data_IF_622813548471
#
_entry.id   IF_622813548471
#
_cell.length_a   1.000
_cell.length_b   1.000
_cell.length_c   1.000
_cell.angle_alpha   90.00
_cell.angle_beta   90.00
_cell.angle_gamma   90.00
#
_symmetry.space_group_name_H-M   'P 1'
#
loop_
_entity.id
_entity.type
_entity.pdbx_description
1 polymer ?
#
# COMPACT_ATOMS: atom_id res chain seq x y z
N UNK A 1 21.45 -11.28 -4.51
CA UNK A 1 20.13 -11.09 -5.42
C UNK A 1 19.74 -9.77 -4.50
N UNK A 2 19.08 -8.54 -5.63
CA UNK A 2 17.96 -7.84 -5.15
C UNK A 2 16.87 -7.98 -5.29
N UNK A 3 15.81 -8.03 -4.32
CA UNK A 3 14.12 -8.35 -4.38
C UNK A 3 13.49 -6.30 -4.56
N UNK A 4 12.75 -6.39 -5.44
CA UNK A 4 12.31 -5.22 -5.56
C UNK A 4 10.49 -5.13 -4.81
N UNK A 5 10.40 -4.34 -3.44
CA UNK A 5 9.23 -4.43 -2.43
C UNK A 5 8.18 -2.80 -3.09
N UNK A 6 7.50 -3.68 -3.89
CA UNK A 6 6.49 -2.55 -4.35
C UNK A 6 5.56 -1.38 -3.56
N UNK A 7 5.32 -0.46 -3.48
CA UNK A 7 4.28 0.29 -2.51
C UNK A 7 3.13 -0.32 -3.57
N UNK A 8 1.89 0.32 -2.91
CA UNK A 8 0.26 -0.35 -2.89
C UNK A 8 -0.15 1.19 -3.45
N UNK A 9 -1.08 1.39 -3.90
CA UNK A 9 -2.30 2.13 -3.81
C UNK A 9 -3.96 1.89 -3.40
N UNK A 10 -4.27 2.60 -3.51
CA UNK A 10 -5.66 2.45 -3.21
C UNK A 10 -6.63 3.36 -4.32
N UNK A 11 -7.21 3.28 -5.33
CA UNK A 11 -7.62 3.09 -6.31
C UNK A 11 -8.88 3.68 -5.67
N UNK A 12 -9.54 2.90 -4.90
CA UNK A 12 -10.92 3.18 -4.46
C UNK A 12 -10.64 3.17 -2.71
N UNK A 13 -11.38 3.13 -1.67
CA UNK A 13 -11.34 2.73 -0.35
C UNK A 13 -13.27 3.34 0.28
N UNK A 14 -13.73 2.03 -0.09
CA UNK A 14 -15.08 2.08 0.72
C UNK A 14 -14.87 1.59 2.07
N UNK A 15 -15.39 1.76 3.38
CA UNK A 15 -16.07 1.31 4.85
C UNK A 15 -17.56 0.83 4.49
N UNK A 16 -17.53 -0.50 4.88
CA UNK A 16 -19.09 -0.65 4.10
C UNK A 16 -19.74 -0.88 5.84
N UNK A 17 -18.89 -1.83 6.73
CA UNK A 17 -19.50 -1.39 8.03
C UNK A 17 -18.44 -1.77 9.12
N UNK A 18 -18.43 -1.43 10.58
CA UNK A 18 -17.76 -1.78 11.76
C UNK A 18 -17.95 -3.52 12.44
N UNK A 19 -16.55 -4.32 12.27
CA UNK A 19 -17.27 -5.74 12.45
C UNK A 19 -16.91 -5.73 14.52
N UNK A 20 -17.56 -6.53 14.53
CA UNK A 20 -17.33 -7.00 15.91
C UNK A 20 -16.18 -7.02 17.02
N UNK A 21 -15.27 -7.60 16.29
CA UNK A 21 -14.12 -7.39 16.74
C UNK A 21 -13.42 -6.34 16.21
N UNK A 22 -13.72 -4.79 16.24
CA UNK A 22 -13.33 -3.38 16.14
C UNK A 22 -13.15 -3.15 14.56
N UNK A 23 -12.58 -4.19 14.55
CA UNK A 23 -12.30 -3.38 12.54
C UNK A 23 -13.11 -3.36 11.59
N UNK A 24 -12.56 -2.78 10.35
CA UNK A 24 -13.97 -2.47 9.42
C UNK A 24 -14.00 -2.93 8.09
N UNK A 25 -14.93 -3.78 8.00
CA UNK A 25 -15.37 -4.18 6.67
C UNK A 25 -14.67 -3.04 5.27
N UNK A 26 -14.15 -3.31 4.68
CA UNK A 26 -13.66 -2.64 3.91
C UNK A 26 -13.57 -3.40 2.01
N UNK A 27 -13.94 -2.29 1.13
CA UNK A 27 -13.63 -2.91 -0.53
C UNK A 27 -13.04 -1.47 -0.84
N UNK A 28 -12.08 -2.38 -1.96
CA UNK A 28 -11.10 -1.28 -2.75
C UNK A 28 -10.38 -1.84 -3.55
N UNK A 29 -10.34 -1.04 -5.12
CA UNK A 29 -9.94 -1.26 -5.93
C UNK A 29 -8.40 -0.86 -5.59
N UNK A 30 -7.44 -1.44 -5.83
CA UNK A 30 -5.96 -0.93 -5.43
C UNK A 30 -4.69 -1.55 -6.53
N UNK A 31 -3.77 -0.47 -6.99
CA UNK A 31 -2.57 -1.22 -7.79
C UNK A 31 -1.16 -1.35 -7.02
N UNK A 32 -0.48 -1.95 -7.50
CA UNK A 32 1.00 -1.35 -6.96
C UNK A 32 1.58 -0.70 -7.88
N UNK A 33 2.42 0.52 -7.87
CA UNK A 33 3.44 1.48 -8.45
C UNK A 33 4.75 1.30 -8.21
N UNK A 34 5.07 1.90 -9.57
CA UNK A 34 6.74 1.53 -9.48
C UNK A 34 7.61 2.57 -8.31
N UNK A 35 7.06 2.79 -7.01
CA UNK A 35 7.88 3.16 -5.71
C UNK A 35 8.01 2.01 -5.59
N UNK A 36 9.56 1.45 -5.17
CA UNK A 36 9.52 0.42 -4.41
C UNK A 36 10.74 0.52 -3.29
N UNK A 37 10.56 -0.50 -2.28
CA UNK A 37 12.37 -0.84 -1.16
C UNK A 37 12.80 -1.87 -1.82
N UNK A 38 13.86 -1.68 -1.96
CA UNK A 38 15.20 -2.99 -2.49
C UNK A 38 15.82 -3.23 -1.07
N UNK A 39 15.61 -5.07 -0.86
CA UNK A 39 16.03 -6.09 -0.33
C UNK A 39 16.99 -7.00 -0.85
N UNK A 40 17.98 -6.85 0.26
CA UNK A 40 19.27 -7.93 -0.02
C UNK A 40 19.13 -8.81 1.20
N UNK A 41 18.96 -10.05 0.40
CA UNK A 41 19.00 -11.29 1.62
C UNK A 41 20.74 -12.24 1.39
N UNK A 42 21.01 -12.08 2.62
CA UNK A 42 22.29 -13.02 2.12
C UNK A 42 21.76 -14.38 3.98
N UNK A 43 22.35 -15.48 3.51
CA UNK A 43 22.01 -16.53 5.14
C UNK A 43 23.41 -15.93 5.51
N UNK A 44 22.70 -15.45 6.87
CA UNK A 44 24.33 -15.70 8.14
C UNK A 44 24.81 -17.65 8.48
N UNK A 45 25.76 -17.49 7.79
CA UNK A 45 26.26 -18.97 8.08
C UNK A 45 27.13 -19.20 9.64
N UNK A 46 27.41 -17.60 10.21
CA UNK A 46 28.20 -18.02 10.96
C UNK A 46 27.35 -17.55 12.29
N UNK A 47 26.46 -16.76 12.38
CA UNK A 47 25.68 -16.72 13.56
C UNK A 47 24.26 -17.11 13.68
N UNK A 48 23.82 -17.43 14.90
CA UNK A 48 22.47 -17.87 15.23
C UNK A 48 21.16 -17.03 15.40
N UNK A 49 21.61 -15.95 14.54
CA UNK A 49 20.63 -14.77 14.84
C UNK A 49 20.25 -13.99 13.28
N UNK A 50 19.04 -13.53 13.03
CA UNK A 50 19.09 -12.58 12.26
C UNK A 50 19.50 -11.06 12.64
N UNK A 51 20.25 -10.39 11.34
CA UNK A 51 20.89 -9.64 11.22
C UNK A 51 19.34 -8.93 10.78
N UNK A 52 19.00 -7.42 10.67
CA UNK A 52 18.36 -6.43 10.29
C UNK A 52 18.55 -5.13 10.14
N UNK A 53 18.61 -4.59 9.22
CA UNK A 53 18.70 -3.30 8.74
C UNK A 53 18.28 -2.44 7.94
N UNK A 54 18.18 -1.02 8.12
CA UNK A 54 17.03 -0.19 7.37
C UNK A 54 18.26 1.25 6.78
N UNK A 55 18.63 1.30 5.27
CA UNK A 55 18.66 2.46 4.79
C UNK A 55 18.12 3.20 4.29
N UNK A 56 18.52 4.57 3.37
CA UNK A 56 17.43 4.78 2.39
C UNK A 56 16.90 6.73 3.38
N UNK A 57 15.98 7.02 2.73
CA UNK A 57 15.20 8.17 3.21
C UNK A 57 14.14 7.94 3.93
N UNK A 58 13.53 6.93 4.13
CA UNK A 58 12.66 6.86 4.73
C UNK A 58 13.01 5.51 6.20
N UNK A 59 14.25 5.42 6.47
CA UNK A 59 14.55 4.43 7.74
C UNK A 59 15.03 4.57 8.86
N UNK A 60 14.51 5.96 9.32
CA UNK A 60 14.63 6.54 10.18
C UNK A 60 13.87 6.35 11.91
N UNK A 61 12.56 6.04 10.87
CA UNK A 61 11.50 5.48 11.92
C UNK A 61 11.19 4.44 12.03
N UNK A 62 11.97 3.19 11.79
CA UNK A 62 11.31 1.55 12.10
C UNK A 62 12.59 1.14 12.84
N UNK A 63 11.57 0.54 13.81
CA UNK A 63 12.21 -0.27 14.69
C UNK A 63 13.09 -1.11 14.34
N UNK A 64 13.97 -1.58 14.97
CA UNK A 64 15.11 -2.77 14.13
C UNK A 64 14.60 -4.04 14.90
N UNK A 65 14.15 -3.68 16.21
CA UNK A 65 13.34 -4.72 17.35
C UNK A 65 12.11 -5.40 16.96
N UNK A 66 10.84 -4.35 16.75
CA UNK A 66 9.37 -4.58 16.01
C UNK A 66 9.57 -3.96 15.04
N UNK A 67 9.51 -4.86 13.56
CA UNK A 67 9.49 -4.26 12.32
C UNK A 67 8.34 -5.65 11.82
N UNK A 68 8.13 -5.29 10.62
CA UNK A 68 7.20 -6.52 9.63
C UNK A 68 8.42 -7.86 9.09
N UNK A 69 9.57 -7.17 8.76
CA UNK A 69 10.73 -8.12 8.88
C UNK A 69 10.83 -9.12 9.27
N UNK A 70 11.22 -8.63 10.72
CA UNK A 70 11.71 -9.50 11.83
C UNK A 70 10.36 -10.82 12.15
N UNK A 71 9.17 -9.91 12.13
CA UNK A 71 7.92 -10.85 12.81
C UNK A 71 7.95 -12.02 11.65
N UNK A 72 8.06 -11.42 9.97
CA UNK A 72 7.79 -12.53 9.54
C UNK A 72 9.35 -13.44 9.45
N UNK A 73 10.16 -13.66 9.66
CA UNK A 73 11.51 -14.53 9.81
C UNK A 73 10.98 -14.92 11.09
N UNK A 74 10.38 -14.68 11.99
CA UNK A 74 9.92 -15.71 13.34
C UNK A 74 8.98 -16.12 13.02
N UNK A 75 7.85 -16.13 12.32
CA UNK A 75 7.03 -16.92 11.91
C UNK A 75 7.22 -17.43 10.77
N UNK A 76 8.12 -17.65 10.09
CA UNK A 76 8.51 -18.62 9.22
C UNK A 76 9.50 -19.66 10.14
N UNK A 77 9.82 -19.46 10.62
CA UNK A 77 10.83 -19.76 11.61
C UNK A 77 9.81 -20.62 12.57
N UNK A 78 8.96 -20.78 12.97
CA UNK A 78 7.81 -21.37 14.31
C UNK A 78 7.09 -22.05 13.19
N UNK A 79 7.05 -22.25 12.19
CA UNK A 79 5.80 -22.98 11.09
C UNK A 79 6.79 -23.98 10.49
N UNK A 80 8.53 -24.16 10.66
CA UNK A 80 9.43 -24.77 9.82
C UNK A 80 9.35 -24.46 8.76
N UNK A 81 9.34 -23.34 8.03
CA UNK A 81 9.15 -23.18 6.57
C UNK A 81 10.77 -22.75 6.33
N UNK A 82 11.79 -22.44 7.56
CA UNK A 82 12.87 -22.10 7.62
C UNK A 82 13.72 -22.57 8.56
N UNK A 83 14.93 -22.64 8.61
CA UNK A 83 15.44 -23.12 9.65
C UNK A 83 17.19 -22.20 9.69
N UNK A 84 17.46 -21.37 8.79
CA UNK A 84 18.54 -20.85 8.60
C UNK A 84 18.59 -19.23 9.26
N UNK A 85 19.46 -18.80 9.86
CA UNK A 85 19.22 -17.40 9.91
C UNK A 85 19.50 -16.26 8.50
N UNK A 86 19.68 -15.02 8.86
CA UNK A 86 19.72 -14.29 7.57
C UNK A 86 20.42 -13.00 8.19
N UNK A 87 21.00 -12.41 7.18
CA UNK A 87 20.95 -10.60 6.97
C UNK A 87 20.42 -9.98 6.26
N UNK A 88 19.47 -9.76 6.22
CA UNK A 88 18.95 -8.28 5.49
C UNK A 88 18.60 -6.98 5.57
N UNK A 89 19.21 -6.79 4.77
CA UNK A 89 19.27 -4.66 4.47
C UNK A 89 17.92 -4.76 3.12
N UNK A 90 17.55 -3.37 3.79
CA UNK A 90 16.35 -2.97 3.71
C UNK A 90 16.62 -1.54 3.02
N UNK A 91 16.60 -0.69 1.60
CA UNK A 91 16.94 0.41 1.38
C UNK A 91 15.51 0.79 1.12
N UNK A 92 15.07 1.78 2.12
CA UNK A 92 13.83 2.50 2.17
C UNK A 92 13.70 3.35 1.36
N UNK A 93 12.91 3.10 0.53
CA UNK A 93 12.16 4.41 -0.39
C UNK A 93 10.60 4.98 0.09
N UNK A 94 9.94 4.11 0.37
CA UNK A 94 8.68 4.04 0.63
C UNK A 94 8.49 4.71 1.68
N UNK A 95 7.90 5.99 2.04
CA UNK A 95 7.59 6.86 3.16
C UNK A 95 6.34 5.62 4.16
N UNK A 96 7.39 5.75 5.15
CA UNK A 96 6.36 4.97 6.46
C UNK A 96 5.16 6.06 7.01
N UNK A 97 4.52 5.51 7.67
CA UNK A 97 2.90 5.83 7.87
C UNK A 97 2.13 6.31 6.89
N UNK A 98 2.54 6.06 5.42
CA UNK A 98 2.05 6.87 4.63
C UNK A 98 0.86 6.52 4.01
N UNK A 99 0.51 5.07 4.38
CA UNK A 99 -0.77 4.86 3.53
C UNK A 99 -0.01 3.98 2.02
N UNK A 100 1.04 3.85 1.82
CA UNK A 100 1.73 2.84 0.71
C UNK A 100 1.86 1.43 0.93
N UNK A 101 1.68 1.06 2.35
CA UNK A 101 1.91 -0.55 2.71
C UNK A 101 2.70 -0.99 2.50
N UNK A 102 4.05 -0.25 2.43
CA UNK A 102 5.78 -0.62 2.48
C UNK A 102 6.13 -1.76 3.09
N UNK A 103 5.91 -2.03 4.88
CA UNK A 103 6.06 -2.75 5.48
C UNK A 103 5.37 -4.13 5.16
N UNK A 104 4.16 -4.08 4.62
CA UNK A 104 3.52 -5.27 4.76
C UNK A 104 4.22 -5.85 3.08
N UNK A 105 4.70 -4.85 1.93
CA UNK A 105 4.95 -5.27 1.08
C UNK A 105 6.26 -5.92 1.26
N UNK A 106 7.12 -5.19 2.41
CA UNK A 106 8.69 -5.59 2.45
C UNK A 106 8.65 -7.40 2.88
N UNK A 107 7.63 -7.41 4.20
CA UNK A 107 7.19 -9.07 4.25
C UNK A 107 6.95 -10.00 3.53
N UNK A 108 6.14 -9.48 2.57
CA UNK A 108 5.69 -10.65 1.38
C UNK A 108 6.46 -10.56 0.08
N UNK A 109 7.52 -9.43 0.23
CA UNK A 109 8.46 -9.73 -1.20
C UNK A 109 9.51 -11.02 -0.22
N UNK A 110 9.92 -10.96 1.26
CA UNK A 110 10.98 -11.52 2.18
C UNK A 110 10.10 -13.34 2.23
N UNK A 111 8.85 -12.88 2.57
CA UNK A 111 8.72 -14.84 2.48
C UNK A 111 8.37 -15.32 1.30
N UNK A 112 7.78 -14.56 -0.09
CA UNK A 112 7.90 -15.53 -1.23
C UNK A 112 9.10 -15.95 -1.62
N UNK A 113 10.27 -14.93 -1.49
CA UNK A 113 11.83 -15.47 -1.22
C UNK A 113 12.07 -16.56 -1.10
N UNK A 114 11.79 -16.40 0.27
CA UNK A 114 12.60 -17.58 1.53
C UNK A 114 11.59 -18.72 1.13
N UNK A 115 10.32 -18.87 0.84
CA UNK A 115 9.64 -20.10 0.74
C UNK A 115 9.29 -20.34 -0.94
N UNK A 116 10.30 -19.83 -2.11
CA UNK A 116 9.87 -19.69 -3.38
C UNK A 116 8.59 -19.89 -3.77
N UNK A 117 8.08 -19.28 -3.09
CA UNK A 117 6.59 -18.81 -3.48
C UNK A 117 5.52 -20.12 -2.77
N UNK A 118 6.20 -20.80 -2.58
CA UNK A 118 5.48 -22.36 -1.78
C UNK A 118 5.26 -21.76 -0.31
N UNK A 119 3.82 -21.27 -0.27
CA UNK A 119 3.41 -21.62 1.12
C UNK A 119 1.76 -21.75 0.79
N UNK A 120 1.34 -22.78 2.11
CA UNK A 120 0.12 -23.24 2.03
C UNK A 120 -1.54 -22.09 2.30
N UNK A 121 -2.60 -22.47 2.35
CA UNK A 121 -3.34 -21.61 2.71
C UNK A 121 -3.60 -21.00 4.05
N UNK A 122 -3.27 -22.35 5.31
CA UNK A 122 -3.38 -21.52 6.37
C UNK A 122 -2.36 -21.38 6.96
N UNK A 123 -1.02 -21.31 6.48
CA UNK A 123 0.31 -20.44 6.74
C UNK A 123 -0.22 -18.78 6.15
N UNK A 124 -0.75 -18.78 4.99
CA UNK A 124 -0.98 -17.29 4.61
C UNK A 124 -1.98 -16.83 4.92
N UNK A 125 -3.37 -17.54 5.57
CA UNK A 125 -4.00 -17.04 6.61
C UNK A 125 -3.76 -16.48 7.91
N UNK A 126 -2.72 -17.27 8.88
CA UNK A 126 -1.74 -17.29 9.60
C UNK A 126 -0.94 -15.78 10.13
N UNK A 127 -0.20 -15.99 8.51
CA UNK A 127 0.55 -14.69 8.07
C UNK A 127 -0.16 -13.38 8.52
N UNK A 128 -1.44 -13.30 7.82
CA UNK A 128 -2.07 -12.26 7.42
C UNK A 128 -3.30 -11.77 8.69
N UNK A 129 -3.34 -13.06 9.44
CA UNK A 129 -4.15 -12.05 11.14
C UNK A 129 -2.41 -11.79 11.84
N UNK A 130 -1.29 -12.32 12.04
CA UNK A 130 -0.23 -11.71 12.89
C UNK A 130 1.03 -10.33 12.13
N UNK A 131 0.49 -10.35 10.87
CA UNK A 131 1.61 -9.28 10.16
C UNK A 131 0.26 -7.99 9.47
N UNK A 132 -0.60 -8.81 9.72
CA UNK A 132 -1.86 -7.34 9.25
C UNK A 132 -2.31 -7.77 8.17
N UNK A 133 -3.68 -7.25 7.70
CA UNK A 133 -3.95 -7.63 6.51
C UNK A 133 -4.02 -7.13 5.52
N UNK A 134 -3.15 -6.34 5.03
CA UNK A 134 -3.06 -5.65 4.02
C UNK A 134 -1.80 -6.66 3.56
N UNK A 135 -1.33 -7.79 3.63
CA UNK A 135 -0.64 -8.11 3.26
C UNK A 135 -0.95 -9.01 1.67
N UNK A 136 -1.89 -9.30 1.73
CA UNK A 136 -3.26 -9.97 0.86
C UNK A 136 -2.99 -9.58 -0.61
N UNK A 137 -3.24 -8.14 -0.01
CA UNK A 137 -2.96 -6.87 -1.26
C UNK A 137 -1.52 -7.14 -2.25
N UNK A 138 -0.15 -7.53 -1.58
CA UNK A 138 0.88 -7.82 -2.25
C UNK A 138 1.24 -8.83 -3.15
N UNK A 139 0.30 -9.96 -3.23
CA UNK A 139 -0.03 -10.87 -4.35
C UNK A 139 0.10 -10.68 -5.57
N UNK A 140 -1.13 -9.96 -5.85
CA UNK A 140 -1.66 -9.34 -6.82
C UNK A 140 -0.74 -7.52 -7.38
N UNK A 141 -0.74 -7.63 -8.39
CA UNK A 141 -0.08 -6.55 -8.93
C UNK A 141 -1.29 -5.34 -9.08
N UNK A 142 -2.81 -6.05 -9.20
CA UNK A 142 -4.07 -5.15 -8.53
C UNK A 142 -4.88 -5.76 -8.49
N UNK A 143 -6.33 -5.67 -8.05
CA UNK A 143 -6.79 -6.53 -7.87
C UNK A 143 -8.11 -5.44 -7.16
N UNK A 144 -9.64 -5.92 -6.95
CA UNK A 144 -10.70 -5.63 -5.90
C UNK A 144 -10.51 -6.72 -4.44
N UNK A 145 -10.35 -5.87 -3.86
CA UNK A 145 -10.79 -6.62 -2.46
C UNK A 145 -12.04 -6.07 -2.07
N UNK A 146 -12.59 -7.48 -2.18
CA UNK A 146 -14.15 -7.51 -1.61
C UNK A 146 -14.99 -7.20 -0.22
N UNK A 147 -13.72 -7.60 0.63
CA UNK A 147 -13.66 -7.82 1.75
C UNK A 147 -12.39 -8.17 2.66
N UNK A 148 -12.35 -8.35 4.05
CA UNK A 148 -10.91 -8.32 4.38
C UNK A 148 -10.37 -9.41 4.32
N UNK A 149 -11.04 -10.66 3.08
CA UNK A 149 -10.60 -12.14 3.44
C UNK A 149 -10.47 -12.40 1.69
N UNK A 150 -11.25 -11.66 0.68
CA UNK A 150 -10.96 -12.21 -0.56
C UNK A 150 -10.77 -11.41 -1.60
N UNK A 151 -9.44 -11.21 -2.02
CA UNK A 151 -9.63 -10.46 -3.28
C UNK A 151 -9.71 -11.38 -4.92
N UNK A 152 -10.31 -10.60 -5.38
CA UNK A 152 -10.30 -10.87 -7.06
C UNK A 152 -9.60 -10.27 -7.79
N UNK A 153 -8.64 -10.70 -8.43
CA UNK A 153 -7.82 -10.27 -9.57
C UNK A 153 -8.27 -9.45 -10.99
N UNK A 154 -8.12 -8.06 -10.58
CA UNK A 154 -8.19 -7.63 -12.19
C UNK A 154 -6.79 -7.93 -13.19
N UNK A 155 -7.48 -8.43 -14.43
CA UNK A 155 -6.53 -9.52 -15.22
C UNK A 155 -6.76 -8.32 -16.24
N UNK A 156 -7.16 -7.29 -16.49
CA UNK A 156 -7.20 -6.66 -17.44
C UNK A 156 -6.03 -5.21 -16.91
N UNK A 157 -5.00 -5.10 -18.11
CA UNK A 157 -4.26 -3.67 -17.64
C UNK A 157 -4.45 -2.70 -18.50
N UNK A 158 -4.98 -1.33 -17.47
CA UNK A 158 -4.09 -0.38 -18.41
C UNK A 158 -3.31 0.78 -17.76
N UNK A 159 -2.49 1.04 -18.54
CA UNK A 159 -0.92 1.82 -18.29
C UNK A 159 -2.01 3.60 -17.62
N UNK A 160 -1.67 4.02 -16.45
CA UNK A 160 -1.63 4.76 -15.50
C UNK A 160 -0.51 5.23 -14.95
N UNK A 161 -0.56 6.64 -15.04
CA UNK A 161 0.57 7.22 -15.10
C UNK A 161 -0.04 8.23 -13.75
N UNK A 162 0.91 8.22 -12.55
CA UNK A 162 0.81 8.47 -11.33
C UNK A 162 2.00 10.01 -10.75
N UNK A 163 1.14 10.64 -10.58
CA UNK A 163 2.26 11.75 -9.43
C UNK A 163 2.16 11.24 -8.02
N UNK A 164 3.19 10.99 -7.04
CA UNK A 164 2.67 10.32 -5.74
C UNK A 164 3.33 11.46 -4.84
N UNK A 165 2.46 11.77 -3.53
CA UNK A 165 2.75 13.34 -2.88
C UNK A 165 2.96 12.66 -1.65
N UNK A 166 3.64 12.87 -0.96
CA UNK A 166 3.91 12.72 0.41
C UNK A 166 4.43 13.91 1.47
N UNK A 167 3.13 14.61 2.13
CA UNK A 167 3.11 15.93 2.89
C UNK A 167 3.77 15.95 4.08
N UNK A 168 4.63 14.22 4.44
CA UNK A 168 5.54 14.24 5.78
C UNK A 168 4.61 14.05 7.15
N UNK A 169 3.20 14.23 7.29
CA UNK A 169 2.01 14.15 7.98
C UNK A 169 1.62 12.51 8.43
N UNK A 170 2.34 12.11 9.35
CA UNK A 170 1.96 11.26 10.41
C UNK A 170 0.40 10.70 10.46
N UNK A 171 -0.42 9.89 9.60
CA UNK A 171 -1.44 9.43 10.22
C UNK A 171 -1.92 8.19 10.73
N UNK A 172 -2.19 8.32 11.90
CA UNK A 172 -2.42 6.46 12.44
C UNK A 172 -3.73 6.64 12.15
N UNK A 173 -3.60 4.92 11.50
CA UNK A 173 -4.47 3.94 10.72
C UNK A 173 -6.02 4.35 11.90
N UNK A 174 -5.23 3.37 13.09
CA UNK A 174 -6.36 3.15 14.35
C UNK A 174 -7.37 4.61 14.35
N UNK A 175 -6.11 5.85 14.78
CA UNK A 175 -7.25 6.99 15.08
C UNK A 175 -8.21 7.47 13.84
N UNK A 176 -7.66 7.41 12.53
CA UNK A 176 -8.56 7.98 11.50
C UNK A 176 -9.79 6.75 11.49
N UNK A 177 -9.54 5.56 11.22
CA UNK A 177 -10.52 4.22 11.34
C UNK A 177 -11.44 4.81 13.08
N UNK A 178 -11.28 5.11 14.01
CA UNK A 178 -12.40 5.72 15.33
C UNK A 178 -13.11 6.40 14.81
N UNK A 179 -12.29 7.41 13.53
CA UNK A 179 -13.72 8.37 13.09
C UNK A 179 -14.57 8.41 12.01
N UNK A 180 -14.77 6.91 11.88
CA UNK A 180 -15.65 6.75 10.85
C UNK A 180 -17.37 6.84 11.46
N UNK A 181 -17.72 7.65 10.88
CA UNK A 181 -19.57 7.63 11.38
C UNK A 181 -20.46 6.97 10.63
N UNK A 182 -19.81 7.09 9.26
CA UNK A 182 -20.82 7.00 7.67
C UNK A 182 -20.48 5.55 7.17
N UNK A 183 -20.63 4.84 6.64
CA UNK A 183 -20.83 3.45 6.26
C UNK A 183 -20.97 3.62 4.49
N UNK A 184 -20.53 3.21 3.73
CA UNK A 184 -20.66 3.40 2.26
C UNK A 184 -21.85 1.80 1.86
N UNK A 185 -22.89 1.42 0.87
CA UNK A 185 -23.21 0.65 0.78
C UNK A 185 -21.61 -0.26 -0.27
N UNK A 186 -21.97 -1.56 0.24
CA UNK A 186 -21.35 -2.61 -0.77
C UNK A 186 -21.63 -2.60 -2.53
N UNK A 187 -20.39 -2.27 -2.95
CA UNK A 187 -20.33 -2.13 -4.46
C UNK A 187 -20.04 -3.91 -4.93
N UNK A 188 -20.74 -4.11 -6.16
CA UNK A 188 -20.30 -5.51 -6.96
C UNK A 188 -19.39 -5.17 -8.09
N UNK A 189 -17.97 -4.87 -7.89
CA UNK A 189 -17.24 -4.06 -8.93
C UNK A 189 -16.84 -5.05 -9.95
N UNK A 190 -17.58 -6.28 -10.12
CA UNK A 190 -17.25 -7.49 -10.86
C UNK A 190 -17.61 -7.69 -11.98
N UNK A 191 -18.88 -6.89 -11.56
CA UNK A 191 -20.06 -7.08 -12.64
C UNK A 191 -20.13 -5.64 -14.04
N UNK A 192 -18.83 -5.09 -13.31
CA UNK A 192 -18.38 -3.71 -14.46
C UNK A 192 -17.05 -4.92 -15.50
N UNK A 193 -17.41 -4.92 -16.65
CA UNK A 193 -16.80 -4.95 -17.69
C UNK A 193 -15.90 -3.96 -18.28
N UNK A 194 -14.94 -3.51 -18.08
CA UNK A 194 -14.36 -1.92 -18.71
C UNK A 194 -13.85 -2.73 -20.30
N UNK A 195 -14.32 -1.70 -20.95
CA UNK A 195 -13.39 -2.70 -22.25
C UNK A 195 -12.53 -1.32 -23.03
N UNK A 196 -12.74 -0.27 -22.40
CA UNK A 196 -11.63 1.06 -22.74
C UNK A 196 -11.73 1.16 -21.44
N UNK A 197 -9.98 2.29 -21.59
CA UNK A 197 -8.95 2.47 -20.73
C UNK A 197 -10.29 3.99 -19.94
N UNK A 198 -10.90 4.79 -21.31
CA UNK A 198 -11.55 5.80 -20.41
C UNK A 198 -12.95 5.38 -19.84
N UNK A 199 -13.57 4.39 -19.71
CA UNK A 199 -14.72 3.77 -18.94
C UNK A 199 -14.13 3.48 -17.79
N UNK A 200 -13.29 2.95 -17.43
CA UNK A 200 -12.18 2.73 -16.01
C UNK A 200 -12.00 3.91 -15.31
N UNK A 201 -11.51 4.64 -15.85
CA UNK A 201 -10.81 5.99 -15.26
C UNK A 201 -12.46 6.61 -15.00
N UNK A 202 -13.50 7.07 -15.82
CA UNK A 202 -14.41 7.29 -15.91
C UNK A 202 -15.42 6.89 -14.23
N UNK A 203 -15.09 5.28 -14.00
CA UNK A 203 -15.63 4.90 -13.05
C UNK A 203 -14.90 5.23 -12.08
N UNK A 204 -13.52 5.59 -11.74
CA UNK A 204 -12.63 5.75 -11.05
C UNK A 204 -12.66 7.02 -10.20
N UNK A 205 -13.24 7.89 -11.45
CA UNK A 205 -13.71 9.27 -11.05
C UNK A 205 -14.26 9.24 -9.87
N UNK A 206 -15.56 8.62 -10.44
CA UNK A 206 -16.88 8.50 -9.67
C UNK A 206 -16.65 7.68 -8.25
N UNK A 207 -15.65 7.26 -7.61
CA UNK A 207 -14.90 6.36 -6.66
C UNK A 207 -14.39 7.26 -5.43
N UNK A 208 -14.21 6.92 -4.58
CA UNK A 208 -14.15 7.66 -3.05
C UNK A 208 -13.10 7.02 -2.60
N UNK A 209 -12.61 7.68 -1.63
CA UNK A 209 -11.82 7.08 -0.22
C UNK A 209 -12.16 7.50 0.91
N UNK A 210 -13.46 6.66 1.65
CA UNK A 210 -14.10 7.14 2.70
C UNK A 210 -13.41 7.52 3.99
N UNK A 211 -11.80 7.65 4.48
CA UNK A 211 -11.27 7.93 4.98
C UNK A 211 -10.62 9.63 4.84
N UNK A 212 -10.69 9.79 3.70
CA UNK A 212 -9.88 10.88 3.00
C UNK A 212 -10.70 12.58 3.83
N UNK A 213 -12.08 12.46 3.74
CA UNK A 213 -12.70 13.64 4.16
C UNK A 213 -12.54 13.69 5.70
N UNK A 214 -11.93 12.81 6.48
CA UNK A 214 -12.17 12.67 7.88
C UNK A 214 -10.70 13.25 8.16
N UNK A 215 -9.40 13.03 7.50
CA UNK A 215 -7.96 13.28 7.41
C UNK A 215 -7.91 14.43 6.75
N UNK A 216 -8.48 15.48 5.99
CA UNK A 216 -8.65 16.47 5.28
C UNK A 216 -9.23 17.44 6.34
N UNK A 217 -10.40 16.79 7.18
CA UNK A 217 -10.56 17.81 8.24
C UNK A 217 -9.76 17.95 9.40
N UNK A 218 -9.18 17.17 9.91
CA UNK A 218 -7.90 17.23 10.29
C UNK A 218 -6.49 17.65 10.01
N UNK A 219 -6.39 17.99 9.11
CA UNK A 219 -5.16 18.44 8.31
C UNK A 219 -5.43 19.04 7.01
N UNK A 220 -5.96 20.70 6.89
CA UNK A 220 -6.22 21.20 6.05
C UNK A 220 -5.34 20.99 4.73
N UNK A 221 -3.71 20.88 4.80
CA UNK A 221 -3.09 21.19 3.63
C UNK A 221 -2.77 19.28 2.96
N UNK A 222 -3.59 18.99 3.33
CA UNK A 222 -3.74 17.20 2.29
C UNK A 222 -4.92 17.86 1.41
N UNK A 223 -6.41 18.83 1.63
CA UNK A 223 -7.11 19.01 1.02
C UNK A 223 -6.54 20.05 -0.32
N UNK A 224 -5.42 21.10 0.43
CA UNK A 224 -4.92 21.49 -0.69
C UNK A 224 -3.95 21.14 -1.73
N UNK A 225 -3.21 20.37 -0.86
CA UNK A 225 -2.39 19.64 -1.71
C UNK A 225 -2.81 18.61 -2.97
N UNK A 226 -4.47 18.18 -2.51
CA UNK A 226 -5.16 17.46 -3.68
C UNK A 226 -5.38 18.14 -4.41
N UNK A 227 -6.18 19.31 -4.06
CA UNK A 227 -6.96 19.96 -5.24
C UNK A 227 -5.77 21.02 -5.83
N UNK A 228 -4.24 21.25 -5.53
CA UNK A 228 -3.28 21.68 -6.12
C UNK A 228 -2.84 20.49 -7.09
N UNK A 229 -2.78 19.21 -6.97
CA UNK A 229 -2.54 18.12 -8.02
C UNK A 229 -3.63 18.27 -8.99
N UNK A 230 -4.87 18.08 -8.58
CA UNK A 230 -6.11 17.37 -9.54
C UNK A 230 -6.19 19.21 -10.39
N UNK A 231 -5.72 20.26 -9.91
CA UNK A 231 -5.58 21.53 -11.13
C UNK A 231 -4.63 21.49 -12.04
N UNK A 232 -3.73 20.61 -11.43
CA UNK A 232 -2.92 20.36 -13.35
C UNK A 232 -3.11 19.59 -14.47
N UNK A 233 -2.74 20.15 -15.30
CA UNK A 233 -3.07 19.88 -16.93
C UNK A 233 -2.56 18.18 -17.21
N UNK A 234 -3.93 17.53 -17.60
CA UNK A 234 -3.84 16.63 -17.64
C UNK A 234 -4.13 15.31 -16.77
N UNK A 235 -4.44 15.52 -15.28
CA UNK A 235 -4.72 15.22 -14.27
C UNK A 235 -6.31 14.84 -14.84
N UNK A 236 -6.86 13.51 -14.64
CA UNK A 236 -8.27 12.92 -14.16
C UNK A 236 -8.58 13.11 -13.06
N UNK A 237 -7.66 12.71 -11.79
CA UNK A 237 -8.43 13.15 -10.59
C UNK A 237 -7.08 12.70 -9.56
N UNK A 238 -7.19 13.33 -8.11
CA UNK A 238 -6.39 13.16 -7.14
C UNK A 238 -7.23 12.66 -6.29
N UNK A 239 -6.48 12.09 -5.12
CA UNK A 239 -7.17 11.26 -3.82
C UNK A 239 -5.86 10.97 -3.51
N UNK A 240 -6.40 10.59 -1.98
CA UNK A 240 -5.38 9.89 -0.79
C UNK A 240 -5.92 8.71 -0.92
N UNK A 241 -4.58 7.64 -0.58
CA UNK A 241 -4.10 6.35 -0.61
C UNK A 241 -4.07 5.92 0.94
N UNK A 242 -5.24 4.69 1.50
CA UNK A 242 -5.15 4.19 2.05
C UNK A 242 -5.91 5.07 3.56
N UNK A 243 -5.45 5.23 4.72
CA UNK A 243 -5.84 5.72 5.87
C UNK A 243 -4.84 7.41 6.23
N UNK A 244 -3.82 7.71 4.80
CA UNK A 244 -3.05 8.61 4.62
C UNK A 244 -1.91 8.46 4.78
N UNK A 245 -0.98 9.49 4.70
CA UNK A 245 -1.14 10.63 5.14
C UNK A 245 -0.62 11.46 2.72
N UNK A 246 -0.61 10.15 2.49
CA UNK A 246 -0.15 10.07 0.89
C UNK A 246 -0.85 10.72 -0.10
N UNK A 247 -1.12 11.26 -0.77
CA UNK A 247 -1.89 11.67 -2.17
C UNK A 247 -1.44 11.58 -3.17
N UNK A 248 -2.56 11.08 -4.19
CA UNK A 248 -1.38 10.95 -5.69
C UNK A 248 -2.46 11.35 -6.24
N UNK A 249 -2.12 11.96 -7.93
CA UNK A 249 -3.11 12.26 -9.03
C UNK A 249 -2.78 10.97 -10.29
N UNK A 250 -4.01 10.56 -10.76
CA UNK A 250 -3.77 9.84 -11.96
C UNK A 250 -4.05 10.63 -13.66
N UNK A 251 -2.51 10.61 -14.22
CA UNK A 251 -2.58 11.47 -15.39
C UNK A 251 -2.79 10.70 -16.64
N UNK A 252 -3.21 11.84 -17.67
CA UNK A 252 -3.51 10.93 -18.67
C UNK A 252 -1.78 10.47 -19.97
N UNK A 253 -1.14 10.85 -19.33
CA UNK A 253 0.40 10.56 -19.78
C UNK A 253 1.63 11.01 -19.08
N UNK A 254 3.02 10.45 -19.39
CA UNK A 254 3.81 10.61 -18.67
C UNK A 254 4.17 11.78 -18.40
N UNK A 255 4.66 12.82 -19.74
CA UNK A 255 4.83 14.26 -19.43
C UNK A 255 3.76 14.85 -18.66
N UNK A 256 2.22 14.72 -18.66
CA UNK A 256 1.88 15.18 -17.84
C UNK A 256 1.84 15.23 -16.72
N UNK A 257 1.87 14.32 -15.78
CA UNK A 257 2.67 13.61 -14.94
C UNK A 257 3.67 14.32 -14.36
N UNK A 258 4.65 14.60 -15.32
CA UNK A 258 6.46 15.18 -15.28
C UNK A 258 6.18 16.48 -14.71
N UNK A 259 5.88 16.73 -15.69
CA UNK A 259 5.01 18.29 -15.91
C UNK A 259 4.43 19.05 -14.85
N UNK A 260 3.19 18.06 -13.94
CA UNK A 260 2.69 18.43 -13.02
C UNK A 260 4.08 18.17 -11.77
N UNK A 261 4.78 17.62 -11.39
CA UNK A 261 5.65 17.11 -10.38
C UNK A 261 6.92 18.42 -10.70
N UNK A 262 7.06 18.71 -11.77
CA UNK A 262 8.21 19.87 -11.46
C UNK A 262 7.23 21.39 -10.68
N UNK A 263 6.33 21.29 -11.61
CA UNK A 263 5.52 22.77 -10.83
C UNK A 263 5.18 22.52 -9.21
N UNK A 264 4.98 21.13 -8.45
CA UNK A 264 4.36 20.80 -7.30
C UNK A 264 5.25 20.83 -6.24
N UNK A 265 7.04 20.35 -6.92
CA UNK A 265 8.29 20.44 -6.11
C UNK A 265 8.51 21.97 -5.99
N UNK A 266 8.15 22.81 -6.60
CA UNK A 266 8.64 24.38 -5.88
C UNK A 266 7.72 25.18 -4.88
N UNK A 267 6.16 23.96 -5.11
CA UNK A 267 5.20 24.94 -3.55
C UNK A 267 5.31 23.40 -2.75
N UNK A 268 5.95 22.22 -2.89
CA UNK A 268 6.09 21.30 -2.01
C UNK A 268 7.45 20.74 -2.19
N UNK A 269 8.70 21.01 -1.45
CA UNK A 269 9.94 20.60 -1.58
C UNK A 269 10.00 19.20 -0.96
#
# INVERSE_FOLDING_TARGET
>A
MVLKSYAKINLSLSINRKLSNGLHEIQSIYCLVDLYDSITIKKNKKEVIDDISFTGTHSKHISKLNNSVRKSLNLLRKNGLITDYYSVRINKKIPVFAGFGGGSSNAVSLINYLTKNKINKNFFDKMNNELGSDLRLFYHNRGFLKNLKTIKKINKSYNLYFLLAYPSIKCSTKEVYSKVKKYTKKQDYLNKNFKKKDDFINYLKNCKNDLQSIVEKKYPKIKNLLKDISDRKGCYFSRMTGSGSACYGVFSNENSSKAALKKLRKKYP
#
